data_IF_367341022763
#
_entry.id   IF_367341022763
#
_cell.length_a   1.000
_cell.length_b   1.000
_cell.length_c   1.000
_cell.angle_alpha   90.00
_cell.angle_beta   90.00
_cell.angle_gamma   90.00
#
_symmetry.space_group_name_H-M   'P 1'
#
loop_
_entity.id
_entity.type
_entity.pdbx_description
1 polymer ?
#
# COMPACT_ATOMS: atom_id res chain seq x y z
N UNK A 1 39.56 7.55 8.06
CA UNK A 1 39.79 8.76 7.51
C UNK A 1 39.50 8.99 6.28
N UNK A 2 38.09 9.30 6.05
CA UNK A 2 37.21 9.46 4.31
C UNK A 2 36.43 10.38 4.28
N UNK A 3 35.99 11.29 4.24
CA UNK A 3 34.81 12.29 4.34
C UNK A 3 33.50 12.10 3.10
N UNK A 4 32.55 12.09 3.77
CA UNK A 4 31.58 11.70 3.57
C UNK A 4 31.51 13.46 3.12
N UNK A 5 31.64 13.90 1.77
CA UNK A 5 30.80 15.45 1.34
C UNK A 5 29.11 15.57 1.59
N UNK A 6 28.93 15.56 2.69
CA UNK A 6 27.29 16.53 3.14
C UNK A 6 27.42 18.03 1.95
N UNK A 7 26.72 17.73 0.73
CA UNK A 7 26.06 19.50 0.44
C UNK A 7 25.06 18.81 -0.32
N UNK A 8 24.39 19.14 -0.02
CA UNK A 8 22.90 19.68 -0.85
C UNK A 8 22.95 20.41 -1.61
N UNK A 9 23.43 21.72 -2.20
CA UNK A 9 23.88 22.48 -2.69
C UNK A 9 24.55 22.81 -4.04
N UNK A 10 24.06 22.30 -5.25
CA UNK A 10 24.71 22.62 -6.64
C UNK A 10 24.81 21.43 -7.78
N UNK A 11 23.35 21.54 -8.00
CA UNK A 11 23.35 20.69 -9.33
C UNK A 11 22.91 21.43 -10.23
N UNK A 12 23.99 21.77 -10.98
CA UNK A 12 24.10 22.67 -12.09
C UNK A 12 23.17 22.46 -13.58
N UNK A 13 21.99 23.42 -13.62
CA UNK A 13 21.63 23.51 -15.18
C UNK A 13 22.10 23.32 -16.23
N UNK A 14 22.00 22.62 -17.14
CA UNK A 14 22.46 22.63 -18.17
C UNK A 14 21.83 24.18 -19.43
N UNK A 15 21.81 25.07 -19.73
CA UNK A 15 21.36 25.92 -20.89
C UNK A 15 21.05 24.81 -21.75
N UNK A 16 20.09 24.88 -22.30
CA UNK A 16 19.65 24.20 -23.55
C UNK A 16 20.95 25.05 -24.81
N UNK A 17 20.69 23.34 -24.92
CA UNK A 17 21.80 23.42 -26.20
C UNK A 17 21.01 24.33 -27.26
N UNK A 18 21.41 25.28 -27.64
CA UNK A 18 21.25 26.01 -29.03
C UNK A 18 21.36 24.79 -30.25
N UNK A 19 20.19 24.91 -30.47
CA UNK A 19 19.18 23.61 -31.76
C UNK A 19 18.94 22.73 -31.20
N UNK A 20 18.40 22.07 -30.40
CA UNK A 20 17.28 21.59 -30.25
C UNK A 20 15.87 21.73 -29.93
N UNK A 21 15.33 21.17 -31.17
CA UNK A 21 13.99 21.74 -30.89
C UNK A 21 12.60 20.85 -29.88
N UNK A 22 11.95 21.17 -28.66
CA UNK A 22 11.49 20.41 -27.69
C UNK A 22 10.73 18.88 -28.45
N UNK A 23 10.69 18.38 -28.51
CA UNK A 23 9.98 16.96 -28.46
C UNK A 23 9.56 16.30 -27.29
N UNK A 24 8.47 16.17 -26.83
CA UNK A 24 8.57 15.49 -25.33
C UNK A 24 8.01 14.11 -25.86
N UNK A 25 7.71 13.20 -26.98
CA UNK A 25 7.60 12.56 -27.35
C UNK A 25 8.42 11.48 -28.23
N UNK A 26 9.66 12.41 -28.52
CA UNK A 26 10.70 11.34 -28.75
C UNK A 26 11.39 10.30 -28.85
N UNK A 27 11.73 9.56 -29.82
CA UNK A 27 11.61 8.23 -29.22
C UNK A 27 12.89 7.66 -28.23
N UNK A 28 13.73 7.96 -28.08
CA UNK A 28 14.37 8.21 -27.18
C UNK A 28 14.63 8.05 -25.80
N UNK A 29 13.52 9.38 -25.25
CA UNK A 29 13.14 9.70 -24.14
C UNK A 29 12.00 8.37 -23.79
N UNK A 30 10.78 8.42 -24.62
CA UNK A 30 9.60 7.40 -24.54
C UNK A 30 10.04 6.29 -23.89
N UNK A 31 11.31 5.60 -24.63
CA UNK A 31 12.15 4.23 -24.34
C UNK A 31 12.49 4.20 -22.88
N UNK A 32 13.57 5.71 -22.96
CA UNK A 32 14.51 5.84 -21.26
C UNK A 32 13.86 5.75 -20.48
N UNK A 33 12.88 6.95 -20.16
CA UNK A 33 11.67 7.13 -19.64
C UNK A 33 11.26 5.73 -19.26
N UNK A 34 10.58 5.32 -19.57
CA UNK A 34 9.32 3.85 -19.40
C UNK A 34 10.33 3.26 -18.95
N UNK A 35 11.51 2.29 -19.51
CA UNK A 35 12.11 1.43 -19.29
C UNK A 35 12.76 1.87 -17.32
N UNK A 36 13.17 2.82 -17.13
CA UNK A 36 13.55 3.58 -15.92
C UNK A 36 11.88 3.57 -14.72
N UNK A 37 10.87 3.76 -15.63
CA UNK A 37 9.61 3.11 -14.67
C UNK A 37 9.29 1.87 -14.25
N UNK A 38 10.05 1.10 -15.34
CA UNK A 38 9.41 0.00 -15.39
C UNK A 38 10.37 -0.73 -14.14
N UNK A 39 11.89 -0.56 -14.54
CA UNK A 39 12.92 -0.88 -13.08
C UNK A 39 12.45 -0.77 -11.91
N UNK A 40 12.08 0.90 -11.72
CA UNK A 40 11.56 1.22 -10.44
C UNK A 40 10.29 0.47 -9.61
N UNK A 41 9.45 0.25 -10.47
CA UNK A 41 8.32 -0.54 -10.11
C UNK A 41 8.34 -1.90 -9.76
N UNK A 42 9.46 -3.08 -10.92
CA UNK A 42 9.97 -3.70 -10.29
C UNK A 42 10.34 -3.77 -9.15
N UNK A 43 11.65 -3.32 -8.60
CA UNK A 43 12.23 -3.18 -7.45
C UNK A 43 11.03 -2.62 -6.21
N UNK A 44 10.57 -1.44 -6.15
CA UNK A 44 8.71 -1.63 -6.05
C UNK A 44 8.27 -2.66 -5.15
N UNK A 45 7.86 -3.75 -6.21
CA UNK A 45 7.10 -4.91 -5.77
C UNK A 45 7.71 -5.59 -4.94
N UNK A 46 9.62 -5.65 -5.10
CA UNK A 46 10.36 -6.69 -4.53
C UNK A 46 10.68 -6.24 -3.11
N UNK A 47 10.22 -5.27 -3.05
CA UNK A 47 11.16 -4.41 -1.72
C UNK A 47 9.99 -3.69 -0.87
N UNK A 48 8.24 -3.47 -1.04
CA UNK A 48 7.45 -2.94 -0.69
C UNK A 48 6.93 -3.57 1.08
N UNK A 49 7.10 -4.68 1.19
CA UNK A 49 6.98 -5.20 2.90
C UNK A 49 7.98 -5.17 3.33
N UNK A 50 9.66 -4.57 3.21
CA UNK A 50 10.59 -4.36 3.99
C UNK A 50 9.85 -2.97 4.42
N UNK A 51 9.25 -2.01 3.69
CA UNK A 51 8.74 -0.52 4.31
C UNK A 51 7.65 -0.80 4.79
N UNK A 52 7.54 0.22 5.80
CA UNK A 52 6.85 0.59 7.24
C UNK A 52 5.12 0.26 6.56
N UNK A 53 4.19 -0.18 6.59
CA UNK A 53 3.29 0.02 5.53
C UNK A 53 2.10 1.38 5.92
N UNK A 54 2.63 1.78 7.06
CA UNK A 54 2.40 3.73 7.20
C UNK A 54 3.39 4.21 7.32
N UNK A 55 3.49 5.85 6.69
CA UNK A 55 4.75 6.36 6.98
C UNK A 55 5.15 7.10 8.32
N UNK A 56 6.27 7.20 8.51
CA UNK A 56 6.30 8.05 9.63
C UNK A 56 6.65 9.35 9.26
N UNK A 57 5.54 10.00 8.72
CA UNK A 57 5.76 11.77 8.65
C UNK A 57 4.96 12.31 8.99
N UNK A 58 5.49 13.81 9.01
CA UNK A 58 4.53 15.03 10.17
C UNK A 58 3.47 15.22 8.48
N UNK A 59 2.25 16.26 8.70
CA UNK A 59 2.00 16.66 7.76
C UNK A 59 2.57 17.92 7.27
N UNK A 60 2.96 18.76 5.63
CA UNK A 60 3.90 19.19 5.47
C UNK A 60 5.09 19.10 5.29
N UNK A 61 5.35 17.73 5.46
CA UNK A 61 7.08 17.21 4.91
C UNK A 61 7.28 17.38 4.07
N UNK A 62 6.46 17.21 3.00
CA UNK A 62 7.01 17.01 1.15
C UNK A 62 7.07 18.32 0.82
N UNK A 63 6.63 19.68 1.66
CA UNK A 63 6.48 20.83 1.06
C UNK A 63 8.32 21.64 1.65
N UNK A 64 8.64 20.83 2.54
CA UNK A 64 10.13 20.84 3.49
C UNK A 64 11.19 20.45 2.89
N UNK A 65 10.85 19.12 1.76
CA UNK A 65 11.92 18.53 1.37
C UNK A 65 12.09 18.85 -0.25
N UNK A 66 11.04 19.07 -0.98
CA UNK A 66 10.57 19.67 -2.58
C UNK A 66 11.01 21.39 -2.48
N UNK A 67 11.24 21.50 -3.72
CA UNK A 67 11.37 23.30 -4.20
C UNK A 67 10.10 23.94 -4.24
N UNK A 68 9.46 25.07 -2.96
CA UNK A 68 8.58 25.75 -2.77
C UNK A 68 7.39 26.24 -4.52
N UNK A 69 8.63 26.00 -5.33
CA UNK A 69 8.29 26.64 -6.86
C UNK A 69 9.19 26.05 -7.96
N UNK A 70 7.99 25.63 -8.77
CA UNK A 70 8.45 25.04 -10.10
C UNK A 70 9.70 25.07 -10.60
N UNK A 71 10.48 24.47 -11.14
CA UNK A 71 11.95 25.12 -11.57
C UNK A 71 11.61 25.23 -12.83
N UNK A 72 12.21 26.82 -13.32
CA UNK A 72 12.70 27.12 -14.86
C UNK A 72 13.48 27.03 -15.56
N UNK A 73 14.35 25.65 -15.16
CA UNK A 73 14.96 25.22 -16.21
C UNK A 73 14.53 23.29 -16.15
N UNK A 74 14.66 22.93 -16.78
CA UNK A 74 14.44 21.22 -17.37
C UNK A 74 15.57 20.52 -16.45
N UNK A 75 15.11 19.24 -16.08
CA UNK A 75 16.50 18.34 -15.32
C UNK A 75 16.00 16.93 -16.09
N UNK A 76 17.76 16.26 -15.98
CA UNK A 76 17.66 14.79 -16.79
C UNK A 76 16.45 13.97 -15.45
N UNK A 77 15.81 13.25 -16.37
CA UNK A 77 14.56 12.28 -15.76
C UNK A 77 15.01 11.48 -14.69
N UNK A 78 16.66 11.20 -14.09
CA UNK A 78 17.12 10.36 -13.41
C UNK A 78 16.90 11.69 -11.71
N UNK A 79 16.98 12.80 -12.13
CA UNK A 79 16.69 13.92 -10.96
C UNK A 79 15.34 13.74 -10.34
N UNK A 80 14.51 13.48 -11.79
CA UNK A 80 12.85 12.94 -11.00
C UNK A 80 12.59 11.93 -10.24
N UNK A 81 13.28 10.49 -10.92
CA UNK A 81 13.46 9.50 -10.40
C UNK A 81 13.94 9.57 -8.82
N UNK A 82 14.67 10.45 -8.75
CA UNK A 82 15.44 10.24 -7.40
C UNK A 82 14.84 10.91 -6.51
N UNK A 83 14.42 11.93 -6.68
CA UNK A 83 13.22 12.63 -6.05
C UNK A 83 12.19 11.88 -5.41
N UNK A 84 11.62 11.01 -6.49
CA UNK A 84 10.58 10.24 -6.22
C UNK A 84 11.17 8.76 -5.19
N UNK A 85 11.88 8.26 -5.44
CA UNK A 85 12.84 7.68 -4.30
C UNK A 85 12.74 8.15 -2.74
N UNK A 86 13.64 9.28 -2.88
CA UNK A 86 14.02 10.00 -1.43
C UNK A 86 12.89 10.39 -0.77
N UNK A 87 11.90 11.26 -1.62
CA UNK A 87 10.84 12.31 -0.51
C UNK A 87 9.20 11.59 -1.15
N UNK A 88 8.63 10.88 -2.43
CA UNK A 88 7.88 10.49 -2.28
C UNK A 88 7.67 9.60 -1.67
N UNK A 89 8.39 8.18 -1.89
CA UNK A 89 8.22 7.04 -1.64
C UNK A 89 8.01 6.87 0.17
N UNK A 90 8.74 7.66 0.78
CA UNK A 90 9.22 7.37 2.36
C UNK A 90 7.75 7.92 2.99
N UNK A 91 6.86 9.12 2.33
CA UNK A 91 5.80 9.34 2.79
C UNK A 91 4.48 8.57 2.28
N UNK A 92 4.77 7.44 1.51
CA UNK A 92 3.75 6.72 0.95
C UNK A 92 2.91 5.81 2.05
N UNK A 93 1.74 5.76 2.15
CA UNK A 93 1.27 4.74 3.19
C UNK A 93 1.03 3.41 1.74
N UNK A 94 1.64 2.32 1.94
CA UNK A 94 2.12 0.89 0.59
C UNK A 94 0.57 0.46 0.49
N UNK A 95 -0.05 0.74 0.09
CA UNK A 95 -1.59 -0.27 -0.42
C UNK A 95 -1.19 -1.61 -1.22
N UNK A 96 -0.23 -1.15 -1.39
CA UNK A 96 1.12 -2.76 -2.46
C UNK A 96 1.31 -4.02 -1.17
N UNK A 97 0.99 -3.14 -0.36
CA UNK A 97 1.95 -3.92 0.71
C UNK A 97 1.65 -5.38 1.02
N UNK A 98 2.13 -6.45 1.05
CA UNK A 98 1.45 -7.75 1.41
C UNK A 98 0.89 -7.66 3.13
N UNK A 99 1.44 -6.81 3.81
CA UNK A 99 1.26 -6.46 5.13
C UNK A 99 -0.45 -5.00 5.10
N UNK A 100 -0.88 -4.85 4.20
CA UNK A 100 -1.97 -4.06 3.99
C UNK A 100 -3.46 -4.88 4.38
N UNK A 101 -3.67 -4.60 5.59
CA UNK A 101 -5.14 -5.33 5.99
C UNK A 101 -6.27 -4.35 5.81
N UNK A 102 -6.22 -2.56 5.66
CA UNK A 102 -7.36 -1.71 6.03
C UNK A 102 -7.86 -1.88 4.56
N UNK A 103 -9.16 -0.56 5.43
CA UNK A 103 -10.19 -0.57 4.05
C UNK A 103 -10.47 -1.66 3.20
N UNK A 104 -10.79 -1.60 1.86
CA UNK A 104 -10.55 -2.21 0.80
C UNK A 104 -9.32 -2.56 -0.12
N UNK A 105 -8.43 -4.03 0.01
CA UNK A 105 -7.35 -4.14 -1.41
C UNK A 105 -7.77 -3.45 -2.35
N UNK A 106 -6.77 -2.35 -2.69
CA UNK A 106 -6.51 -1.64 -4.00
C UNK A 106 -6.12 -2.82 -5.09
N UNK A 107 -6.41 -4.25 -4.88
CA UNK A 107 -5.96 -5.42 -6.26
C UNK A 107 -5.47 -5.04 -7.52
N UNK A 108 -4.33 -5.18 -7.97
CA UNK A 108 -4.02 -4.69 -9.26
C UNK A 108 -2.97 -6.21 -10.25
N UNK A 109 -2.60 -5.99 -11.19
CA UNK A 109 -2.01 -7.20 -11.90
C UNK A 109 -0.97 -6.30 -13.17
N UNK A 110 -0.23 -7.43 -13.77
CA UNK A 110 0.55 -6.61 -14.43
C UNK A 110 -0.06 -6.41 -15.65
N UNK A 111 -1.30 -7.19 -16.11
CA UNK A 111 -2.17 -6.82 -17.57
C UNK A 111 -2.97 -5.53 -17.13
N UNK A 112 -3.37 -5.34 -16.07
CA UNK A 112 -3.98 -4.00 -15.89
C UNK A 112 -2.91 -2.92 -15.99
N UNK A 113 -1.65 -2.74 -15.25
CA UNK A 113 -0.77 -2.04 -15.45
C UNK A 113 -0.24 -1.61 -16.94
N UNK A 114 0.27 -2.72 -17.92
CA UNK A 114 0.01 -2.85 -18.97
C UNK A 114 -1.15 -2.09 -19.77
N UNK A 115 -2.29 -2.72 -19.59
CA UNK A 115 -3.51 -2.01 -20.52
C UNK A 115 -3.52 -0.28 -19.86
N UNK A 116 -3.37 0.20 -18.80
CA UNK A 116 -3.39 1.42 -18.89
C UNK A 116 -2.27 2.57 -19.21
N UNK A 117 -0.88 1.86 -19.16
CA UNK A 117 -0.10 2.56 -19.76
C UNK A 117 -0.03 2.39 -21.19
N UNK A 118 -0.60 1.65 -22.06
CA UNK A 118 -0.79 1.94 -23.34
C UNK A 118 -1.61 2.42 -24.01
N UNK A 119 -3.10 2.56 -22.91
CA UNK A 119 -4.43 3.81 -23.04
C UNK A 119 -3.58 4.98 -22.78
N UNK A 120 -2.75 5.21 -21.55
CA UNK A 120 -1.74 6.68 -21.37
C UNK A 120 -1.08 7.00 -22.87
N UNK A 121 -0.38 6.28 -23.50
CA UNK A 121 0.51 6.45 -24.22
C UNK A 121 0.23 6.71 -25.79
N UNK A 122 -1.09 5.95 -26.05
CA UNK A 122 -1.88 6.16 -26.87
C UNK A 122 -3.21 6.86 -27.21
N UNK A 123 -2.59 7.50 -25.99
CA UNK A 123 -4.32 8.87 -26.06
C UNK A 123 -5.04 8.83 -27.03
N UNK A 124 -5.84 7.94 -26.63
CA UNK A 124 -7.18 7.40 -27.58
C UNK A 124 -8.25 7.96 -26.92
N UNK A 125 -8.96 8.64 -27.67
CA UNK A 125 -9.42 10.02 -27.28
C UNK A 125 -10.89 9.46 -27.44
N UNK A 126 -12.41 9.28 -26.87
CA UNK A 126 -13.69 9.77 -26.67
C UNK A 126 -14.10 11.04 -25.88
N UNK A 127 -13.74 11.81 -26.59
CA UNK A 127 -14.09 13.48 -25.94
C UNK A 127 -14.18 13.98 -24.58
N UNK A 128 -13.46 13.27 -23.41
CA UNK A 128 -12.91 13.44 -22.64
C UNK A 128 -12.86 12.95 -21.43
N UNK A 129 -12.32 11.33 -21.71
CA UNK A 129 -12.07 10.21 -20.66
C UNK A 129 -11.18 9.06 -21.18
N UNK A 130 -10.33 8.41 -20.92
CA UNK A 130 -9.07 7.31 -20.40
C UNK A 130 -10.05 6.48 -21.07
N UNK A 131 -9.27 5.70 -21.89
CA UNK A 131 -9.95 4.55 -22.44
C UNK A 131 -9.93 3.27 -21.97
N UNK A 132 -10.62 3.55 -20.16
CA UNK A 132 -10.35 2.24 -19.59
C UNK A 132 -10.86 1.25 -19.64
N UNK A 133 -11.41 1.05 -20.61
CA UNK A 133 -11.87 -0.67 -21.45
C UNK A 133 -10.30 -1.18 -21.85
N UNK A 134 -9.59 -0.77 -21.80
CA UNK A 134 -8.12 -1.71 -22.52
C UNK A 134 -8.04 -2.07 -21.21
N UNK A 135 -7.79 -1.57 -19.86
CA UNK A 135 -7.00 -2.68 -19.19
C UNK A 135 -8.13 -3.79 -18.70
N UNK A 136 -9.48 -3.29 -18.16
CA UNK A 136 -10.62 -4.40 -18.30
C UNK A 136 -10.21 -5.40 -19.12
N UNK A 137 -10.41 -5.07 -20.29
CA UNK A 137 -10.03 -6.27 -20.94
C UNK A 137 -9.22 -6.73 -21.26
N UNK A 138 -7.74 -6.66 -21.08
CA UNK A 138 -6.37 -6.94 -20.93
C UNK A 138 -6.76 -8.34 -19.64
N UNK A 139 -7.48 -8.05 -18.28
CA UNK A 139 -7.30 -8.46 -17.55
C UNK A 139 -8.27 -10.11 -17.75
N UNK A 140 -9.61 -9.63 -18.20
CA UNK A 140 -10.10 -10.93 -18.76
C UNK A 140 -9.25 -12.02 -19.60
N UNK A 141 -8.85 -10.99 -20.57
CA UNK A 141 -8.04 -11.73 -22.14
C UNK A 141 -6.92 -12.83 -21.73
N UNK A 142 -6.43 -11.75 -20.80
CA UNK A 142 -4.98 -12.70 -20.08
C UNK A 142 -5.15 -13.98 -18.87
N UNK A 143 -6.09 -13.15 -18.21
CA UNK A 143 -5.75 -14.61 -17.29
C UNK A 143 -7.29 -15.47 -17.55
N UNK A 144 -8.59 -15.30 -17.85
CA UNK A 144 -9.27 -15.89 -18.18
C UNK A 144 -10.25 -16.09 -16.98
N UNK A 145 -11.61 -16.66 -17.45
CA UNK A 145 -12.32 -16.46 -16.22
C UNK A 145 -11.94 -17.46 -14.65
N UNK A 146 -11.58 -18.59 -15.07
CA UNK A 146 -11.23 -19.87 -13.72
C UNK A 146 -10.12 -18.71 -13.05
N UNK A 147 -8.92 -18.18 -13.55
CA UNK A 147 -7.79 -17.63 -12.97
C UNK A 147 -8.80 -16.32 -11.93
N UNK A 148 -9.48 -15.90 -12.26
CA UNK A 148 -9.83 -14.10 -11.93
C UNK A 148 -11.12 -15.15 -10.22
N UNK A 149 -11.75 -16.29 -11.05
CA UNK A 149 -12.89 -17.23 -9.54
C UNK A 149 -11.59 -17.30 -8.53
N UNK A 150 -10.16 -18.09 -8.95
CA UNK A 150 -9.80 -18.69 -7.50
C UNK A 150 -9.09 -17.32 -7.37
N UNK A 151 -8.18 -16.44 -7.81
CA UNK A 151 -8.06 -15.07 -7.12
C UNK A 151 -9.43 -15.00 -6.07
N UNK A 152 -10.06 -14.34 -6.32
CA UNK A 152 -11.54 -14.42 -4.78
C UNK A 152 -12.03 -15.68 -4.09
N UNK A 153 -11.80 -17.06 -4.53
CA UNK A 153 -11.38 -18.01 -3.53
C UNK A 153 -10.79 -18.09 -2.97
N UNK A 154 -9.24 -17.81 -3.07
CA UNK A 154 -8.28 -17.37 -2.33
C UNK A 154 -8.27 -16.77 -1.27
N UNK A 155 -8.31 -15.37 -1.42
CA UNK A 155 -8.70 -14.37 -0.73
C UNK A 155 -9.76 -14.44 0.64
N UNK A 156 -11.05 -15.24 0.25
CA UNK A 156 -11.62 -15.91 0.63
C UNK A 156 -11.30 -17.07 1.87
N UNK A 157 -10.57 -17.85 1.30
CA UNK A 157 -9.97 -18.77 2.18
C UNK A 157 -8.76 -18.62 2.92
N UNK A 158 -8.19 -17.60 2.75
CA UNK A 158 -7.18 -16.39 3.65
C UNK A 158 -7.91 -16.24 4.51
N UNK A 159 -9.06 -15.38 4.41
CA UNK A 159 -9.96 -14.14 5.33
C UNK A 159 -10.32 -15.82 6.48
N UNK A 160 -11.16 -16.88 5.86
CA UNK A 160 -11.37 -17.71 6.62
C UNK A 160 -10.56 -18.39 7.30
N UNK A 161 -9.13 -18.27 7.24
CA UNK A 161 -8.05 -18.87 8.10
C UNK A 161 -8.09 -18.09 9.15
N UNK A 162 -8.18 -17.27 8.71
CA UNK A 162 -7.76 -15.79 10.04
C UNK A 162 -8.81 -15.82 10.95
N UNK A 163 -10.15 -15.84 10.98
CA UNK A 163 -11.48 -16.22 11.82
C UNK A 163 -11.33 -17.15 11.99
N UNK A 164 -10.90 -18.65 11.71
CA UNK A 164 -10.72 -19.96 12.71
C UNK A 164 -9.74 -18.92 13.63
N UNK A 165 -8.70 -18.66 13.06
CA UNK A 165 -7.83 -18.19 14.05
C UNK A 165 -8.51 -17.52 15.27
N UNK A 166 -8.82 -16.76 14.72
CA UNK A 166 -9.63 -15.41 15.99
C UNK A 166 -10.84 -16.29 16.61
N UNK A 167 -11.73 -16.95 16.31
CA UNK A 167 -12.25 -18.12 17.05
C UNK A 167 -11.69 -18.68 18.12
N UNK A 168 -10.20 -19.34 17.56
CA UNK A 168 -9.33 -20.31 18.44
C UNK A 168 -8.88 -19.85 19.61
N UNK A 169 -9.04 -18.53 19.60
CA UNK A 169 -8.62 -17.29 20.86
C UNK A 169 -9.13 -16.94 22.06
N UNK A 170 -9.61 -17.05 23.19
CA UNK A 170 -10.77 -16.95 24.11
C UNK A 170 -10.88 -15.58 24.59
N UNK A 171 -9.64 -14.90 23.94
CA UNK A 171 -9.66 -13.06 24.27
C UNK A 171 -10.10 -12.56 23.52
N UNK A 172 -10.29 -13.34 22.47
CA UNK A 172 -11.02 -12.39 20.94
C UNK A 172 -12.71 -12.84 20.25
N UNK A 173 -13.07 -12.13 20.10
CA UNK A 173 -14.40 -12.25 18.63
C UNK A 173 -14.63 -12.00 17.82
N UNK A 174 -15.45 -12.86 16.99
CA UNK A 174 -15.60 -12.33 15.49
C UNK A 174 -17.26 -11.79 15.58
N UNK A 175 -16.81 -10.21 15.46
CA UNK A 175 -18.55 -9.49 15.89
C UNK A 175 -19.50 -10.08 14.82
N UNK A 176 -19.34 -10.05 13.81
CA UNK A 176 -20.39 -10.49 12.58
C UNK A 176 -19.96 -11.69 11.65
N UNK A 177 -20.78 -12.24 11.12
CA UNK A 177 -20.49 -13.34 10.11
C UNK A 177 -19.66 -12.67 8.74
N UNK A 178 -18.69 -13.43 8.31
CA UNK A 178 -17.77 -13.12 7.40
C UNK A 178 -18.64 -13.79 6.13
N UNK A 179 -18.93 -12.86 5.31
CA UNK A 179 -19.72 -13.13 4.12
C UNK A 179 -18.53 -13.36 3.05
N UNK A 180 -17.67 -12.21 3.03
CA UNK A 180 -16.22 -12.27 1.80
C UNK A 180 -14.93 -12.37 2.71
N UNK A 181 -13.70 -11.44 2.00
CA UNK A 181 -12.61 -11.73 2.31
C UNK A 181 -12.30 -10.56 3.69
N UNK A 182 -13.67 -9.88 4.25
CA UNK A 182 -13.20 -9.34 5.20
C UNK A 182 -13.89 -10.04 6.44
N UNK A 183 -12.57 -9.92 7.80
CA UNK A 183 -13.05 -10.17 9.35
C UNK A 183 -13.41 -8.90 10.03
N UNK A 184 -14.12 -9.26 10.85
CA UNK A 184 -14.47 -7.70 11.76
C UNK A 184 -14.27 -8.86 13.12
N UNK A 185 -13.53 -8.23 14.06
CA UNK A 185 -12.91 -8.58 15.38
C UNK A 185 -12.66 -8.12 16.28
N UNK A 186 -12.58 -8.26 17.32
CA UNK A 186 -12.24 -7.65 18.38
C UNK A 186 -11.83 -8.31 19.74
N UNK A 187 -11.13 -7.71 20.84
CA UNK A 187 -10.71 -7.81 22.21
C UNK A 187 -12.22 -8.06 22.63
N UNK A 188 -12.64 -9.14 23.41
CA UNK A 188 -13.69 -9.44 24.23
C UNK A 188 -13.56 -8.40 25.83
N UNK A 189 -14.89 -7.55 26.07
CA UNK A 189 -14.76 -7.60 27.80
C UNK A 189 -14.35 -8.82 28.48
N UNK A 190 -13.83 -9.09 29.73
CA UNK A 190 -13.49 -9.73 30.38
C UNK A 190 -12.31 -10.59 29.94
N UNK A 191 -11.35 -10.15 28.88
CA UNK A 191 -10.25 -10.91 28.35
C UNK A 191 -9.36 -11.23 29.22
N UNK A 192 -9.26 -10.03 30.06
CA UNK A 192 -8.16 -9.46 30.72
C UNK A 192 -8.43 -8.29 31.84
N UNK A 193 -7.12 -8.09 32.70
CA UNK A 193 -7.32 -6.76 33.42
C UNK A 193 -7.76 -5.49 33.00
N UNK A 194 -6.98 -5.33 31.61
CA UNK A 194 -6.98 -4.09 30.57
C UNK A 194 -8.36 -4.24 29.59
N UNK A 195 -9.15 -5.11 29.76
CA UNK A 195 -10.66 -5.16 29.03
C UNK A 195 -11.36 -6.01 30.08
N UNK A 196 -11.88 -4.99 31.38
CA UNK A 196 -12.59 -6.08 32.41
C UNK A 196 -13.88 -5.33 31.79
N UNK A 197 -14.63 -4.31 31.48
CA UNK A 197 -15.90 -3.95 30.97
C UNK A 197 -15.64 -3.69 29.51
N UNK A 198 -17.13 -3.04 29.00
CA UNK A 198 -17.29 -2.57 27.53
C UNK A 198 -16.40 -2.08 27.33
N UNK A 199 -16.27 -0.84 27.69
CA UNK A 199 -15.38 0.70 28.02
C UNK A 199 -13.93 0.37 27.49
N UNK A 200 -13.62 -0.42 28.17
CA UNK A 200 -12.04 -0.82 28.70
C UNK A 200 -11.69 -1.70 27.79
N UNK A 201 -12.63 -2.31 27.19
CA UNK A 201 -12.30 -3.36 25.82
C UNK A 201 -12.45 -2.53 24.74
N UNK A 202 -12.90 -1.18 24.16
CA UNK A 202 -13.42 -0.34 23.49
C UNK A 202 -11.85 0.47 23.23
N UNK A 203 -11.34 0.60 24.37
CA UNK A 203 -9.85 1.30 24.61
C UNK A 203 -8.53 0.36 24.03
N UNK A 204 -8.79 -1.00 25.19
CA UNK A 204 -8.15 -1.89 24.40
C UNK A 204 -7.76 -2.03 23.24
N UNK A 205 -8.83 -2.17 22.03
CA UNK A 205 -9.40 -2.38 20.84
C UNK A 205 -8.23 -1.13 19.90
N UNK A 206 -8.43 -0.33 20.74
CA UNK A 206 -8.27 1.05 19.37
C UNK A 206 -6.31 1.41 20.28
N UNK A 207 -6.06 0.92 21.35
CA UNK A 207 -4.53 0.54 21.65
C UNK A 207 -3.39 -0.41 21.04
N UNK A 208 -4.69 -1.52 20.56
CA UNK A 208 -3.88 -2.62 19.97
C UNK A 208 -4.00 -2.21 18.37
N UNK A 209 -4.69 -1.64 17.81
CA UNK A 209 -4.49 -0.90 16.61
C UNK A 209 -3.90 -0.32 16.36
N UNK A 210 -3.08 1.08 17.46
CA UNK A 210 -2.14 2.08 17.13
C UNK A 210 -0.83 0.95 17.50
N UNK A 211 -0.80 0.37 18.32
CA UNK A 211 0.62 -0.72 18.47
C UNK A 211 0.99 -1.31 17.28
N UNK A 212 -0.32 -1.84 16.77
CA UNK A 212 0.47 -2.93 15.19
C UNK A 212 0.49 -1.80 14.03
N UNK A 213 -0.15 -0.78 14.38
CA UNK A 213 0.35 0.23 13.27
C UNK A 213 1.41 1.14 13.29
N UNK A 214 2.13 0.84 14.48
CA UNK A 214 3.39 1.64 14.90
C UNK A 214 4.37 0.84 14.51
N UNK A 215 4.27 -0.53 14.59
CA UNK A 215 5.14 -1.54 14.09
C UNK A 215 5.35 -1.41 12.78
N UNK A 216 5.15 -0.82 11.71
CA UNK A 216 5.21 -1.08 10.22
C UNK A 216 5.05 -2.34 9.60
N UNK A 217 4.35 -3.13 10.36
CA UNK A 217 4.49 -4.75 10.25
C UNK A 217 3.04 -4.97 9.74
N UNK A 218 2.06 -3.85 9.94
CA UNK A 218 1.06 -4.33 9.64
C UNK A 218 -0.40 -2.68 9.31
N UNK A 219 -1.05 -2.65 8.84
CA UNK A 219 -1.90 -1.62 8.71
C UNK A 219 -3.55 -2.09 9.12
N UNK A 220 -4.07 -1.84 10.28
CA UNK A 220 -5.33 -2.28 10.16
C UNK A 220 -6.19 -0.89 10.74
N UNK A 221 -7.71 -0.69 10.38
CA UNK A 221 -8.48 -0.40 10.53
C UNK A 221 -9.83 0.17 11.18
N UNK A 222 -10.29 0.88 12.44
CA UNK A 222 -11.35 0.11 12.93
C UNK A 222 -12.43 0.47 12.51
N UNK A 223 -13.92 -0.05 13.13
CA UNK A 223 -15.05 0.75 12.81
C UNK A 223 -16.21 0.89 14.07
N UNK A 224 -17.03 0.92 13.41
CA UNK A 224 -17.97 0.63 15.32
C UNK A 224 -19.27 -0.09 14.37
N UNK A 225 -19.85 -1.21 15.38
CA UNK A 225 -20.86 -2.15 14.77
C UNK A 225 -21.09 -1.95 16.57
N UNK A 226 -23.05 -1.74 16.95
CA UNK A 226 -23.35 -1.86 17.56
C UNK A 226 -23.32 -0.63 18.61
N UNK A 227 -22.60 0.24 18.45
CA UNK A 227 -21.90 1.26 19.26
C UNK A 227 -20.50 0.65 19.77
N UNK A 228 -19.91 -0.58 19.18
CA UNK A 228 -18.63 -1.08 19.90
C UNK A 228 -17.44 -0.74 19.25
N UNK A 229 -16.18 -0.65 19.41
CA UNK A 229 -14.98 0.03 18.24
C UNK A 229 -14.63 -1.53 18.27
N UNK A 230 -14.61 -1.81 16.70
CA UNK A 230 -14.16 -3.38 16.20
C UNK A 230 -13.19 -3.24 15.27
N UNK A 231 -12.06 -3.70 15.19
CA UNK A 231 -10.79 -3.80 14.27
C UNK A 231 -11.41 -4.64 12.65
N UNK A 232 -11.14 -4.50 11.46
CA UNK A 232 -11.08 -4.48 10.20
C UNK A 232 -10.23 -5.55 9.89
N UNK A 233 -10.22 -6.32 9.51
CA UNK A 233 -9.19 -6.95 8.88
C UNK A 233 -9.31 -7.85 7.61
N UNK A 234 -8.77 -6.72 5.98
CA UNK A 234 -9.36 -6.97 5.56
C UNK A 234 -8.17 -7.62 4.33
N UNK A 235 -8.56 -8.72 3.60
CA UNK A 235 -7.20 -9.42 2.90
C UNK A 235 -7.88 -9.49 1.31
N UNK A 236 -6.68 -9.31 0.99
CA UNK A 236 -6.95 -9.52 -0.86
C UNK A 236 -5.83 -8.46 -1.27
N UNK A 237 -4.92 -7.90 -0.81
CA UNK A 237 -3.40 -7.39 -1.19
C UNK A 237 -2.66 -7.80 -2.24
N UNK A 238 -2.52 -7.92 -3.31
CA UNK A 238 -2.36 -9.25 -4.50
C UNK A 238 -0.59 -9.23 -4.51
N UNK A 239 -0.34 -8.53 -3.46
CA UNK A 239 0.96 -9.44 -2.97
C UNK A 239 1.00 -10.31 -1.50
N UNK A 240 -0.18 -10.64 -1.14
CA UNK A 240 -0.76 -11.01 -0.08
C UNK A 240 -0.36 -12.74 -0.27
N UNK A 241 0.19 -13.01 0.80
CA UNK A 241 0.16 -14.68 0.70
C UNK A 241 -0.76 -15.02 2.45
N UNK A 242 -0.89 -16.35 2.56
CA UNK A 242 -1.16 -17.13 3.44
C UNK A 242 -0.34 -16.92 5.14
N UNK A 243 1.17 -16.92 4.68
CA UNK A 243 2.18 -16.78 5.57
C UNK A 243 2.22 -15.34 6.44
N UNK A 244 1.53 -13.98 5.19
CA UNK A 244 1.52 -13.23 6.00
C UNK A 244 0.16 -12.51 6.59
N UNK A 245 -0.86 -13.53 6.59
CA UNK A 245 -2.27 -13.40 7.39
C UNK A 245 -1.79 -14.02 8.79
N UNK A 246 -1.30 -15.20 8.41
CA UNK A 246 -0.89 -15.83 9.83
C UNK A 246 0.06 -15.21 10.92
N UNK A 247 1.38 -14.46 10.31
CA UNK A 247 2.23 -13.18 10.71
C UNK A 247 1.74 -12.64 11.01
N UNK A 248 0.46 -11.82 10.30
CA UNK A 248 0.04 -10.71 11.12
C UNK A 248 -0.87 -11.11 12.65
N UNK A 249 -1.14 -11.91 12.77
CA UNK A 249 -2.63 -13.30 13.55
C UNK A 249 -1.00 -13.04 14.76
N UNK A 250 0.01 -13.87 14.36
CA UNK A 250 1.07 -14.18 15.58
C UNK A 250 1.88 -12.80 16.00
N UNK A 251 1.48 -11.39 15.57
CA UNK A 251 1.42 -10.05 15.72
C UNK A 251 0.63 -9.69 16.92
N UNK A 252 -0.28 -10.07 15.98
CA UNK A 252 -1.93 -9.43 17.09
C UNK A 252 -2.31 -10.18 18.46
N UNK A 253 -1.67 -11.40 18.73
CA UNK A 253 -1.51 -11.90 19.53
C UNK A 253 -0.59 -11.57 20.49
N UNK A 254 0.80 -11.58 20.09
CA UNK A 254 1.79 -10.85 20.97
C UNK A 254 1.67 -9.59 21.43
N UNK A 255 1.46 -8.93 21.16
CA UNK A 255 0.89 -7.48 21.55
C UNK A 255 -0.25 -7.31 21.99
N UNK A 256 -1.45 -7.87 21.82
CA UNK A 256 -2.50 -7.87 23.21
C UNK A 256 -2.07 -9.17 23.99
N UNK A 257 -0.97 -9.66 24.36
CA UNK A 257 -0.56 -10.15 25.27
C UNK A 257 0.55 -9.25 26.15
N UNK A 258 1.47 -8.68 25.54
CA UNK A 258 2.26 -7.27 25.99
C UNK A 258 1.08 -6.58 26.74
N UNK A 259 -0.41 -6.02 26.08
CA UNK A 259 -0.85 -5.01 26.46
C UNK A 259 -1.91 -6.05 28.01
N UNK A 260 -1.88 -6.62 28.11
CA UNK A 260 -2.90 -7.35 29.39
C UNK A 260 -1.93 -7.81 30.70
N UNK A 261 -0.53 -7.35 30.25
CA UNK A 261 0.27 -7.78 31.44
C UNK A 261 0.75 -5.95 32.50
#
# INVERSE_FOLDING_TARGET
MGSLDTNPTAFSAFPAGEGETFQPLNADDVRSYLHKAVDFISDYYKSVESMPVLPNVKPGYLQDELRASPPTYSAPFDVTMKELRSSVVPGMTHWASPNFFAFFPSTNSAAAIAGDLIASAMNTVGVGRRFRGLKLWMVMRTYGVAKLQEHIRSDVAMAKVFEDLVRGDDRFEVVVPRNFALVCFRIRAGAGAAAATEEDADEANRELMERLNKTGKAYVAHTVVGGRFVLRFAVGSSLQEEHHVRSAWELIKKTTTEMMN
#
